data_IF_766671964765
#
_entry.id   IF_766671964765
#
_cell.length_a   1.000
_cell.length_b   1.000
_cell.length_c   1.000
_cell.angle_alpha   90.00
_cell.angle_beta   90.00
_cell.angle_gamma   90.00
#
_symmetry.space_group_name_H-M   'P 1'
#
loop_
_entity.id
_entity.type
_entity.pdbx_description
1 polymer ?
#
# COMPACT_ATOMS: atom_id res chain seq x y z
N UNK A 1 -21.10 22.03 -37.49
CA UNK A 1 -20.51 20.63 -38.09
C UNK A 1 -20.65 19.36 -36.25
N UNK A 2 -20.87 19.04 -36.70
CA UNK A 2 -21.24 17.47 -35.40
C UNK A 2 -20.24 17.13 -35.33
N UNK A 3 -19.21 17.21 -34.43
CA UNK A 3 -18.22 16.50 -34.06
C UNK A 3 -18.74 14.99 -33.48
N UNK A 4 -17.99 13.88 -34.92
CA UNK A 4 -18.31 12.61 -35.06
C UNK A 4 -17.80 12.55 -33.34
N UNK A 5 -18.57 11.54 -32.24
CA UNK A 5 -17.72 11.09 -30.78
C UNK A 5 -17.03 10.09 -30.93
N UNK A 6 -15.87 9.72 -30.86
CA UNK A 6 -14.85 8.92 -30.73
C UNK A 6 -15.95 7.43 -30.60
N UNK A 7 -15.69 6.44 -30.94
CA UNK A 7 -16.15 5.18 -31.05
C UNK A 7 -15.75 4.36 -30.06
N UNK A 8 -13.84 4.96 -29.49
CA UNK A 8 -13.16 4.29 -28.72
C UNK A 8 -12.68 5.15 -27.98
N UNK A 9 -11.78 4.72 -26.70
CA UNK A 9 -11.00 5.23 -25.63
C UNK A 9 -9.64 5.15 -26.65
N UNK A 10 -9.02 6.26 -26.20
CA UNK A 10 -7.78 6.57 -26.68
C UNK A 10 -6.90 5.37 -25.88
N UNK A 11 -5.83 4.75 -26.85
CA UNK A 11 -5.00 3.72 -26.15
C UNK A 11 -4.61 4.30 -24.81
N UNK A 12 -3.69 5.43 -24.57
CA UNK A 12 -3.23 5.97 -23.23
C UNK A 12 -4.52 5.79 -22.18
N UNK A 13 -5.92 6.20 -22.55
CA UNK A 13 -6.77 5.76 -21.50
C UNK A 13 -7.00 4.67 -21.37
N UNK A 14 -6.78 3.47 -21.93
CA UNK A 14 -7.00 2.14 -21.96
C UNK A 14 -5.43 1.28 -21.06
N UNK A 15 -4.34 2.30 -21.43
CA UNK A 15 -2.93 1.84 -20.84
C UNK A 15 -3.42 2.28 -18.89
N UNK A 16 -3.52 3.68 -19.05
CA UNK A 16 -3.97 4.04 -17.31
C UNK A 16 -4.99 3.53 -16.60
N UNK A 17 -5.76 2.85 -17.45
CA UNK A 17 -6.71 1.78 -17.07
C UNK A 17 -6.25 0.66 -16.49
N UNK A 18 -5.35 -0.31 -17.30
CA UNK A 18 -5.31 -0.97 -16.54
C UNK A 18 -3.76 -1.20 -15.74
N UNK A 19 -2.63 -0.54 -15.78
CA UNK A 19 -2.16 0.16 -15.22
C UNK A 19 -2.95 0.13 -13.50
N UNK A 20 -3.62 1.01 -13.48
CA UNK A 20 -4.12 1.56 -11.75
C UNK A 20 -4.82 0.29 -11.81
N UNK A 21 -5.78 -0.86 -12.43
CA UNK A 21 -6.41 -1.89 -12.10
C UNK A 21 -5.38 -3.15 -11.48
N UNK A 22 -4.34 -3.01 -12.20
CA UNK A 22 -3.36 -4.39 -11.94
C UNK A 22 -2.62 -3.60 -10.52
N UNK A 23 -2.05 -2.61 -10.26
CA UNK A 23 -1.84 -1.63 -8.72
C UNK A 23 -3.03 -2.01 -7.86
N UNK A 24 -3.82 -1.82 -8.27
CA UNK A 24 -5.03 -1.89 -6.95
C UNK A 24 -5.18 -3.06 -7.05
N UNK A 25 -5.29 -4.23 -7.94
CA UNK A 25 -5.07 -5.86 -7.51
C UNK A 25 -4.46 -6.07 -6.79
N UNK A 26 -2.87 -6.21 -6.89
CA UNK A 26 -1.81 -6.37 -6.38
C UNK A 26 -1.65 -5.75 -4.83
N UNK A 27 -2.24 -4.38 -4.76
CA UNK A 27 -2.48 -4.11 -3.14
C UNK A 27 -3.29 -4.71 -2.34
N UNK A 28 -4.26 -5.51 -2.69
CA UNK A 28 -5.27 -6.16 -1.98
C UNK A 28 -4.52 -7.53 -1.11
N UNK A 29 -3.61 -8.06 -1.65
CA UNK A 29 -3.17 -9.51 -1.40
C UNK A 29 -2.09 -8.81 -0.22
N UNK A 30 -1.27 -8.09 -1.07
CA UNK A 30 0.19 -7.22 0.34
C UNK A 30 -0.24 -6.73 1.03
N UNK A 31 -1.86 -6.05 1.42
CA UNK A 31 -2.33 -5.04 2.23
C UNK A 31 -2.33 -6.14 3.73
N UNK A 32 -3.25 -7.28 2.94
CA UNK A 32 -3.85 -8.23 4.24
C UNK A 32 -2.49 -9.10 4.52
N UNK A 33 -1.35 -9.88 3.97
CA UNK A 33 -0.13 -10.24 3.77
C UNK A 33 0.68 -9.21 5.05
N UNK A 34 1.09 -8.03 4.67
CA UNK A 34 1.46 -7.09 5.38
C UNK A 34 1.55 -7.14 7.05
N UNK A 35 0.01 -7.20 6.92
CA UNK A 35 -0.44 -6.52 8.34
C UNK A 35 -0.43 -7.85 9.36
N UNK A 36 -0.47 -9.27 9.16
CA UNK A 36 -0.22 -10.35 9.55
C UNK A 36 1.12 -10.48 9.89
N UNK A 37 1.92 -10.38 8.43
CA UNK A 37 3.53 -10.73 9.05
C UNK A 37 4.46 -9.92 10.10
N UNK A 38 3.93 -8.39 10.02
CA UNK A 38 4.55 -7.55 11.02
C UNK A 38 4.49 -8.13 12.39
N UNK A 39 3.05 -8.49 12.89
CA UNK A 39 3.25 -9.22 14.23
C UNK A 39 4.33 -10.30 14.54
N UNK A 40 4.49 -11.22 13.09
CA UNK A 40 5.01 -12.50 13.43
C UNK A 40 7.30 -12.29 13.22
N UNK A 41 7.74 -12.57 14.55
CA UNK A 41 9.33 -12.02 14.47
C UNK A 41 10.13 -12.36 12.86
N UNK A 42 9.73 -14.10 13.02
CA UNK A 42 10.37 -14.55 11.23
C UNK A 42 10.02 -13.63 9.78
N UNK A 43 9.15 -13.00 10.08
CA UNK A 43 8.55 -12.40 9.08
C UNK A 43 8.67 -10.86 8.72
N UNK A 44 8.69 -10.21 9.95
CA UNK A 44 8.77 -8.71 10.41
C UNK A 44 9.84 -8.06 9.48
N UNK A 45 11.11 -8.28 9.12
CA UNK A 45 12.13 -7.67 8.53
C UNK A 45 11.19 -7.66 6.56
N UNK A 46 10.62 -8.90 6.75
CA UNK A 46 10.28 -9.18 5.04
C UNK A 46 8.55 -8.11 4.94
N UNK A 47 8.05 -8.28 6.09
CA UNK A 47 6.56 -7.26 6.16
C UNK A 47 7.37 -5.51 5.93
N UNK A 48 8.13 -5.27 6.74
CA UNK A 48 8.64 -3.74 6.40
C UNK A 48 8.54 -3.43 5.32
N UNK A 49 9.96 -4.26 4.52
CA UNK A 49 10.18 -3.86 2.70
C UNK A 49 8.59 -4.28 2.24
N UNK A 50 7.85 -4.69 2.47
CA UNK A 50 6.24 -4.93 1.66
C UNK A 50 5.68 -3.74 2.00
N UNK A 51 5.65 -3.29 3.48
CA UNK A 51 5.21 -1.83 3.79
C UNK A 51 5.72 -0.82 2.72
N UNK A 52 6.73 -1.03 2.57
CA UNK A 52 7.49 0.48 1.61
C UNK A 52 6.98 0.08 0.04
N UNK A 53 7.35 -0.65 -0.16
CA UNK A 53 6.40 -1.20 -1.37
C UNK A 53 4.89 -0.97 -1.70
N UNK A 54 4.47 -0.98 -0.67
CA UNK A 54 2.85 -0.98 -0.53
C UNK A 54 2.70 0.62 -0.60
N UNK A 55 3.11 1.70 0.54
CA UNK A 55 3.13 2.81 -0.01
C UNK A 55 3.73 3.38 -1.33
N UNK A 56 5.08 3.23 -1.88
CA UNK A 56 5.48 3.09 -2.91
C UNK A 56 4.22 3.14 -4.29
N UNK A 57 3.77 2.33 -4.11
CA UNK A 57 2.89 1.59 -5.23
C UNK A 57 1.20 2.64 -4.77
N UNK A 58 1.19 2.79 -3.70
CA UNK A 58 0.28 3.65 -2.88
C UNK A 58 0.01 5.07 -3.93
N UNK A 59 1.52 5.44 -3.79
CA UNK A 59 1.87 6.89 -4.78
C UNK A 59 1.91 6.80 -6.30
N UNK A 60 2.51 5.78 -6.54
CA UNK A 60 1.97 5.35 -8.03
C UNK A 60 0.42 5.40 -8.58
N UNK A 61 -0.43 4.85 -7.42
CA UNK A 61 -1.59 4.87 -7.92
C UNK A 61 -2.32 6.44 -8.01
N UNK A 62 -2.47 7.17 -7.31
CA UNK A 62 -2.49 8.47 -6.87
C UNK A 62 -1.60 9.25 -7.67
N UNK A 63 -0.69 9.54 -7.91
CA UNK A 63 -0.27 10.12 -9.43
C UNK A 63 -1.25 9.44 -10.64
N UNK A 64 -1.14 8.44 -11.40
CA UNK A 64 -1.99 7.67 -12.29
C UNK A 64 -2.96 7.96 -12.54
N UNK A 65 -4.13 8.04 -11.07
CA UNK A 65 -5.34 8.54 -10.87
C UNK A 65 -5.31 10.18 -11.31
N UNK A 66 -4.13 11.30 -10.71
CA UNK A 66 -4.58 12.33 -11.42
C UNK A 66 -4.16 12.53 -12.42
N UNK A 67 -3.29 12.16 -13.42
CA UNK A 67 -3.19 12.08 -14.59
C UNK A 67 -4.31 11.36 -15.05
N UNK A 68 -4.89 10.54 -14.62
CA UNK A 68 -6.00 9.70 -15.80
C UNK A 68 -7.24 10.75 -15.82
N UNK A 69 -7.26 11.55 -14.32
CA UNK A 69 -8.74 12.14 -14.26
C UNK A 69 -8.26 13.44 -15.24
N UNK A 70 -6.99 14.01 -15.12
CA UNK A 70 -6.38 15.54 -16.28
C UNK A 70 -7.37 14.73 -17.81
N UNK A 71 -6.91 13.32 -18.20
CA UNK A 71 -6.82 12.78 -19.15
C UNK A 71 -8.41 12.48 -19.74
N UNK A 72 -9.19 12.41 -19.23
CA UNK A 72 -10.22 12.46 -18.86
C UNK A 72 -11.29 14.10 -18.95
N UNK A 73 -10.87 14.68 -18.56
CA UNK A 73 -11.45 16.13 -18.78
C UNK A 73 -11.11 16.66 -20.01
N UNK A 74 -9.72 16.15 -20.55
CA UNK A 74 -9.16 16.99 -21.73
C UNK A 74 -9.60 16.17 -23.29
N UNK A 75 -10.27 15.32 -22.88
CA UNK A 75 -10.27 14.10 -24.04
C UNK A 75 -11.66 13.57 -23.80
N UNK A 76 -12.22 13.63 -25.25
CA UNK A 76 -13.80 13.13 -25.77
C UNK A 76 -13.93 11.85 -24.72
N UNK A 77 -15.23 11.35 -24.08
CA UNK A 77 -14.96 9.65 -23.61
C UNK A 77 -16.15 9.45 -24.73
N UNK A 78 -15.87 8.16 -24.98
CA UNK A 78 -17.45 6.96 -25.94
C UNK A 78 -18.49 7.39 -25.36
N UNK A 79 -19.80 7.26 -25.98
CA UNK A 79 -21.03 7.49 -25.64
C UNK A 79 -21.28 5.89 -24.74
N UNK A 80 -21.79 5.74 -23.81
CA UNK A 80 -22.18 4.93 -23.49
C UNK A 80 -23.69 4.06 -24.58
N UNK A 81 -23.70 2.65 -24.57
CA UNK A 81 -24.40 2.09 -25.59
C UNK A 81 -25.85 3.05 -25.42
N UNK A 82 -26.47 2.90 -26.47
CA UNK A 82 -27.87 3.78 -26.30
C UNK A 82 -29.41 2.77 -25.85
N UNK A 83 -28.89 1.46 -26.08
CA UNK A 83 -29.72 0.18 -25.48
C UNK A 83 -29.60 0.42 -24.35
N UNK A 84 -28.74 0.60 -23.38
CA UNK A 84 -28.51 0.58 -21.66
C UNK A 84 -29.74 0.99 -21.21
N UNK A 85 -30.01 0.68 -20.24
CA UNK A 85 -31.41 0.92 -19.32
C UNK A 85 -30.93 2.35 -18.70
N UNK A 86 -31.66 2.85 -18.40
CA UNK A 86 -31.48 4.18 -17.63
C UNK A 86 -30.33 4.11 -15.97
N UNK A 87 -31.01 3.03 -15.23
CA UNK A 87 -30.73 2.57 -14.24
C UNK A 87 -28.98 2.13 -14.76
N UNK A 88 -28.82 1.23 -15.13
CA UNK A 88 -27.62 0.43 -15.73
C UNK A 88 -26.51 1.85 -16.03
N UNK A 89 -26.74 2.80 -16.89
CA UNK A 89 -26.13 3.81 -17.37
C UNK A 89 -25.42 5.15 -15.56
N UNK A 90 -26.97 5.23 -14.75
CA UNK A 90 -26.81 5.71 -13.86
C UNK A 90 -25.85 5.27 -13.06
N UNK A 91 -25.72 3.62 -12.52
CA UNK A 91 -25.03 3.30 -11.97
C UNK A 91 -23.71 3.14 -12.73
N UNK A 92 -23.32 3.19 -13.89
CA UNK A 92 -22.32 3.20 -14.31
C UNK A 92 -21.31 4.82 -13.91
N UNK A 93 -22.09 5.75 -14.13
CA UNK A 93 -21.78 7.26 -13.38
C UNK A 93 -21.37 6.65 -12.30
N UNK A 94 -22.25 6.62 -11.77
CA UNK A 94 -21.81 6.69 -9.61
C UNK A 94 -20.79 5.70 -9.30
N UNK A 95 -20.36 4.20 -10.16
CA UNK A 95 -19.61 3.55 -10.11
C UNK A 95 -18.33 4.48 -10.35
N UNK A 96 -18.22 4.80 -11.40
CA UNK A 96 -17.04 5.76 -11.83
C UNK A 96 -16.36 6.63 -11.36
N UNK A 97 -17.17 7.14 -10.76
CA UNK A 97 -17.01 8.89 -9.59
C UNK A 97 -16.68 7.90 -8.41
N UNK A 98 -17.00 6.94 -7.19
CA UNK A 98 -16.96 6.46 -6.23
C UNK A 98 -15.19 5.82 -6.39
N UNK A 99 -14.82 5.15 -7.89
CA UNK A 99 -14.06 4.93 -8.12
C UNK A 99 -12.45 6.15 -7.44
N UNK A 100 -13.10 7.35 -8.52
CA UNK A 100 -11.93 8.21 -8.76
C UNK A 100 -12.02 9.13 -6.76
N UNK A 101 -13.12 8.76 -6.57
CA UNK A 101 -13.04 9.66 -5.11
C UNK A 101 -12.66 8.37 -4.14
N UNK A 102 -12.23 7.00 -4.24
CA UNK A 102 -11.70 5.87 -3.51
C UNK A 102 -10.03 5.87 -4.16
N UNK A 103 -9.94 6.29 -4.88
CA UNK A 103 -8.76 6.21 -5.61
C UNK A 103 -7.56 7.28 -5.38
N UNK A 104 -8.34 8.12 -4.63
CA UNK A 104 -7.37 9.44 -3.86
C UNK A 104 -8.01 9.47 -2.48
N UNK A 105 -8.56 9.43 -1.72
CA UNK A 105 -8.56 8.97 -0.60
C UNK A 105 -7.95 7.88 0.35
N UNK A 106 -7.75 6.59 -0.76
CA UNK A 106 -7.44 5.54 -0.04
C UNK A 106 -5.70 6.01 0.26
N UNK A 107 -4.72 6.23 -0.93
CA UNK A 107 -3.73 6.66 -0.77
C UNK A 107 -3.30 8.52 0.19
N UNK A 108 -4.70 8.81 -0.32
CA UNK A 108 -3.72 10.13 1.46
C UNK A 108 -4.50 9.85 2.39
N UNK A 109 -5.33 8.82 2.77
CA UNK A 109 -5.42 8.03 4.15
C UNK A 109 -4.35 7.75 4.51
N UNK A 110 -3.59 6.80 3.63
CA UNK A 110 -2.19 5.83 4.11
C UNK A 110 -1.45 7.21 4.06
N UNK A 111 -1.23 7.71 3.38
CA UNK A 111 -0.25 9.48 3.66
C UNK A 111 -0.66 9.75 4.86
N UNK A 112 -1.33 10.10 5.60
CA UNK A 112 -1.53 11.32 6.33
C UNK A 112 -1.67 10.17 7.84
N UNK A 113 -1.56 8.75 7.23
CA UNK A 113 -0.88 7.53 8.62
C UNK A 113 0.12 7.59 8.78
N UNK A 114 1.12 7.42 7.65
CA UNK A 114 2.56 7.24 7.92
C UNK A 114 3.36 8.93 8.15
N UNK A 115 2.60 9.72 8.06
CA UNK A 115 2.57 11.42 9.09
C UNK A 115 2.79 11.59 10.10
N UNK A 116 1.96 10.71 10.64
CA UNK A 116 1.98 10.54 12.27
C UNK A 116 2.89 10.26 12.79
N UNK A 117 3.88 9.26 12.11
CA UNK A 117 5.16 8.70 12.84
C UNK A 117 4.56 7.89 14.16
N UNK A 118 3.12 7.32 13.92
CA UNK A 118 2.71 6.33 14.91
C UNK A 118 2.81 5.66 14.10
N UNK A 119 2.66 4.04 15.32
CA UNK A 119 2.33 2.26 14.96
C UNK A 119 1.29 2.30 15.66
N UNK A 120 0.01 2.18 15.00
CA UNK A 120 -1.31 1.43 15.76
C UNK A 120 -1.04 0.42 16.23
N UNK A 121 -0.15 -0.41 15.48
CA UNK A 121 -0.03 -2.34 16.06
C UNK A 121 0.38 -2.22 17.18
N UNK A 122 1.59 -1.15 17.75
CA UNK A 122 2.02 -1.34 19.07
C UNK A 122 1.38 -0.58 19.68
N UNK A 123 0.74 0.70 19.35
CA UNK A 123 0.28 1.97 19.72
C UNK A 123 1.99 2.61 20.63
N UNK A 124 2.56 2.57 19.77
CA UNK A 124 3.84 3.54 19.88
C UNK A 124 4.27 4.36 18.97
N UNK A 125 4.92 5.75 19.30
CA UNK A 125 6.14 6.49 18.45
C UNK A 125 6.87 5.75 17.96
N UNK A 126 6.62 5.23 15.87
CA UNK A 126 7.43 4.54 15.23
C UNK A 126 7.48 6.18 13.65
N UNK A 127 8.77 6.59 13.59
CA UNK A 127 9.18 7.70 12.98
C UNK A 127 9.41 6.78 11.63
N UNK A 128 9.04 6.23 10.56
CA UNK A 128 9.61 5.65 9.36
C UNK A 128 9.68 6.41 8.00
N UNK A 129 10.46 7.03 7.70
CA UNK A 129 10.71 7.27 6.13
C UNK A 129 10.14 6.41 5.21
N UNK A 130 9.50 7.81 4.60
CA UNK A 130 8.51 6.53 3.64
C UNK A 130 9.43 6.94 2.29
N UNK A 131 10.02 5.81 1.85
CA UNK A 131 10.77 5.97 0.43
C UNK A 131 10.04 5.54 -0.69
N UNK A 132 9.95 5.85 -1.77
CA UNK A 132 9.23 5.97 -2.93
C UNK A 132 10.11 4.94 -3.97
N UNK A 133 9.81 3.93 -3.62
CA UNK A 133 10.97 2.82 -4.87
C UNK A 133 12.57 3.01 -4.40
N UNK A 134 12.61 3.20 -3.41
CA UNK A 134 14.27 3.51 -3.02
C UNK A 134 14.66 4.52 -3.68
N UNK A 135 14.16 5.40 -4.00
CA UNK A 135 14.77 6.47 -4.75
C UNK A 135 15.23 7.96 -4.15
N UNK A 136 13.70 8.15 -3.72
CA UNK A 136 13.63 9.21 -2.86
C UNK A 136 12.81 8.94 -2.01
N UNK A 137 12.77 10.25 -0.22
CA UNK A 137 11.62 10.22 0.20
C UNK A 137 10.81 10.88 -0.07
N UNK A 138 9.64 10.70 0.32
CA UNK A 138 8.78 11.14 0.46
C UNK A 138 8.47 12.17 1.51
N UNK A 139 8.12 13.45 1.66
CA UNK A 139 7.74 14.29 2.88
C UNK A 139 6.52 14.01 3.38
N UNK A 140 6.40 14.31 4.65
CA UNK A 140 5.39 13.97 5.75
C UNK A 140 4.51 15.01 5.07
N UNK A 141 3.04 14.49 5.79
CA UNK A 141 2.35 16.19 5.92
C UNK A 141 3.19 16.97 6.72
N UNK A 142 2.36 18.58 6.37
CA UNK A 142 3.48 19.37 6.98
C UNK A 142 2.65 19.59 8.35
N UNK A 143 2.91 20.15 9.88
CA UNK A 143 2.04 20.06 10.84
C UNK A 143 1.92 19.25 11.40
N UNK A 144 1.57 17.52 10.97
CA UNK A 144 0.97 16.47 11.73
C UNK A 144 2.47 16.24 12.43
N UNK A 145 3.47 16.22 11.73
CA UNK A 145 5.05 15.85 12.66
C UNK A 145 5.40 16.21 13.79
N UNK A 146 5.28 17.66 13.75
CA UNK A 146 5.68 18.50 15.18
C UNK A 146 3.90 18.43 15.90
N UNK A 147 3.34 17.96 15.62
CA UNK A 147 1.80 17.90 16.68
C UNK A 147 2.20 17.45 17.99
N UNK A 148 1.38 17.58 19.33
CA UNK A 148 1.53 17.02 20.56
C UNK A 148 1.28 15.34 20.36
N UNK A 149 1.74 14.63 20.78
CA UNK A 149 1.65 13.26 20.81
C UNK A 149 0.17 12.40 20.93
N UNK A 150 -0.33 13.18 21.57
CA UNK A 150 -2.17 12.85 22.01
C UNK A 150 -2.71 13.26 20.68
N UNK A 151 -2.16 14.13 19.61
CA UNK A 151 -2.86 14.38 17.94
C UNK A 151 -2.46 13.80 17.37
N UNK A 152 -1.09 12.95 17.19
CA UNK A 152 -0.42 12.00 16.60
C UNK A 152 -0.91 11.04 16.46
N UNK A 153 -1.51 10.42 17.08
CA UNK A 153 -1.69 9.09 18.06
C UNK A 153 -3.36 9.32 16.98
N UNK A 154 -3.83 10.03 18.16
CA UNK A 154 -5.81 10.13 17.62
C UNK A 154 -5.50 9.97 15.81
N UNK A 155 -4.92 10.86 15.13
CA UNK A 155 -4.98 11.49 14.15
C UNK A 155 -4.58 9.96 13.18
N UNK A 156 -3.29 8.85 13.59
CA UNK A 156 -2.97 7.49 13.18
C UNK A 156 -3.95 6.89 13.04
N UNK A 157 -4.79 6.48 14.73
CA UNK A 157 -6.36 5.49 14.28
C UNK A 157 -7.51 6.05 13.39
N UNK A 158 -7.42 7.31 13.46
CA UNK A 158 -8.44 7.69 12.54
C UNK A 158 -8.12 7.81 11.19
N UNK A 159 -7.17 8.26 10.64
CA UNK A 159 -6.78 7.48 9.37
C UNK A 159 -5.92 6.27 9.09
N UNK A 160 -5.76 5.61 9.83
CA UNK A 160 -5.61 4.20 9.42
C UNK A 160 -7.14 3.36 9.38
N UNK A 161 -7.97 3.66 10.79
CA UNK A 161 -9.33 3.22 10.74
C UNK A 161 -10.08 3.62 9.45
N UNK A 162 -10.38 4.98 8.58
CA UNK A 162 -10.66 5.53 7.34
C UNK A 162 -9.97 4.63 6.23
N UNK A 163 -8.55 4.18 6.59
CA UNK A 163 -7.67 3.29 4.99
C UNK A 163 -8.40 2.28 5.07
N UNK A 164 -8.26 1.60 6.41
CA UNK A 164 -8.92 0.09 6.08
C UNK A 164 -10.62 0.37 5.84
N UNK A 165 -11.43 1.10 6.17
CA UNK A 165 -12.76 0.87 5.54
C UNK A 165 -12.81 1.13 3.98
N UNK A 166 -12.15 2.31 3.69
CA UNK A 166 -12.09 2.92 2.25
C UNK A 166 -11.11 1.39 1.68
N UNK A 167 -10.70 1.07 1.58
CA UNK A 167 -9.71 -0.28 1.27
C UNK A 167 -11.25 -1.80 1.46
N UNK A 168 -11.61 -1.84 2.07
CA UNK A 168 -13.03 -2.74 1.86
C UNK A 168 -14.14 -2.16 1.30
N UNK A 169 -14.54 -0.82 1.31
CA UNK A 169 -15.05 0.00 0.03
C UNK A 169 -14.77 -0.01 -1.12
N UNK A 170 -13.37 -0.19 -1.66
CA UNK A 170 -12.14 -0.46 -2.83
C UNK A 170 -12.71 -2.43 -3.72
N UNK A 171 -12.64 -2.90 -2.54
CA UNK A 171 -12.86 -4.54 -2.72
C UNK A 171 -14.16 -4.45 -3.32
N UNK A 172 -15.54 -4.67 -2.54
CA UNK A 172 -16.71 -4.28 -2.89
C UNK A 172 -16.80 -3.74 -4.11
N UNK A 173 -16.27 -2.54 -4.23
CA UNK A 173 -16.26 -1.98 -5.67
C UNK A 173 -16.03 -2.15 -6.99
N UNK A 174 -14.52 -3.07 -6.91
CA UNK A 174 -13.82 -3.95 -7.63
C UNK A 174 -14.79 -5.11 -8.41
N UNK A 175 -14.76 -5.85 -6.93
CA UNK A 175 -16.32 -7.09 -7.17
C UNK A 175 -17.31 -6.76 -7.97
N UNK A 176 -18.38 -5.64 -7.43
CA UNK A 176 -19.45 -5.14 -8.53
C UNK A 176 -19.03 -4.87 -10.06
N UNK A 177 -17.99 -3.89 -10.33
CA UNK A 177 -17.44 -3.52 -11.57
C UNK A 177 -16.97 -4.79 -12.24
N UNK A 178 -16.21 -5.65 -11.63
CA UNK A 178 -16.08 -6.54 -13.01
C UNK A 178 -17.21 -7.52 -13.11
N UNK A 179 -18.14 -7.74 -12.15
CA UNK A 179 -19.23 -8.84 -12.40
C UNK A 179 -20.03 -7.65 -13.31
N UNK A 180 -20.22 -6.75 -13.17
CA UNK A 180 -21.12 -5.65 -13.99
C UNK A 180 -20.40 -5.69 -15.59
N UNK A 181 -18.88 -5.67 -15.77
CA UNK A 181 -18.12 -5.94 -16.89
C UNK A 181 -18.48 -7.27 -17.44
N UNK A 182 -18.78 -8.11 -16.64
CA UNK A 182 -18.91 -9.39 -16.84
C UNK A 182 -20.16 -10.27 -17.84
N UNK A 183 -20.96 -9.39 -16.86
CA UNK A 183 -23.07 -9.67 -17.32
C UNK A 183 -22.79 -8.45 -18.47
N UNK A 184 -22.01 -7.70 -18.75
CA UNK A 184 -21.96 -7.31 -20.13
C UNK A 184 -21.59 -7.41 -21.55
N UNK A 185 -20.57 -8.60 -21.17
CA UNK A 185 -19.96 -9.37 -21.60
C UNK A 185 -20.55 -10.47 -22.51
N UNK A 186 -21.12 -11.26 -20.90
CA UNK A 186 -21.96 -12.61 -21.44
C UNK A 186 -23.33 -12.60 -21.92
N UNK A 187 -24.09 -11.61 -21.01
CA UNK A 187 -25.26 -11.73 -21.09
C UNK A 187 -26.03 -10.68 -22.36
N UNK A 188 -25.66 -9.61 -21.80
CA UNK A 188 -26.00 -8.18 -22.60
C UNK A 188 -25.83 -7.73 -23.79
N UNK A 189 -24.13 -8.67 -24.35
CA UNK A 189 -23.61 -9.09 -25.39
C UNK A 189 -23.49 -7.53 -26.14
N UNK A 190 -23.40 -6.00 -25.32
CA UNK A 190 -23.56 -4.82 -26.03
C UNK A 190 -22.66 -4.31 -26.03
N UNK A 191 -21.05 -5.33 -25.90
CA UNK A 191 -19.75 -4.82 -26.59
C UNK A 191 -18.69 -3.67 -25.27
N UNK A 192 -19.72 -3.39 -23.97
CA UNK A 192 -18.82 -2.64 -23.47
C UNK A 192 -17.12 -3.18 -22.86
N UNK A 193 -16.95 -4.49 -22.69
CA UNK A 193 -15.63 -4.80 -22.63
C UNK A 193 -14.58 -4.38 -23.53
N UNK A 194 -15.70 -4.28 -24.94
CA UNK A 194 -14.05 -4.00 -25.88
C UNK A 194 -13.62 -2.87 -25.80
N UNK A 195 -14.22 -1.80 -26.09
CA UNK A 195 -13.85 -0.54 -25.23
C UNK A 195 -12.69 -0.13 -24.47
N UNK A 196 -12.22 -1.48 -23.78
CA UNK A 196 -11.36 -1.50 -22.80
C UNK A 196 -10.30 -2.34 -22.81
N UNK A 197 -10.72 -3.30 -24.10
CA UNK A 197 -9.36 -4.42 -24.37
C UNK A 197 -8.74 -4.17 -25.25
N UNK A 198 -7.66 -3.87 -25.56
CA UNK A 198 -7.32 -3.61 -26.81
C UNK A 198 -6.79 -4.57 -27.95
N UNK A 199 -7.19 -5.65 -27.54
CA UNK A 199 -7.31 -6.96 -28.48
C UNK A 199 -8.25 -7.29 -29.00
N UNK A 200 -9.18 -6.79 -28.76
CA UNK A 200 -10.52 -7.38 -28.93
C UNK A 200 -11.22 -6.20 -29.90
N UNK A 201 -11.17 -6.57 -31.34
CA UNK A 201 -11.44 -5.99 -32.73
C UNK A 201 -13.23 -5.33 -32.24
N UNK A 202 -13.55 -4.02 -32.60
CA UNK A 202 -14.38 -3.45 -32.06
C UNK A 202 -14.92 -3.58 -33.86
N UNK A 203 -15.89 -4.51 -34.30
CA UNK A 203 -16.68 -4.58 -35.18
C UNK A 203 -16.68 -3.00 -36.22
N UNK A 204 -15.79 -2.64 -36.91
CA UNK A 204 -15.52 -1.49 -37.79
C UNK A 204 -16.76 -1.57 -38.58
N UNK A 205 -17.54 -0.34 -38.36
CA UNK A 205 -19.23 0.23 -39.08
C UNK A 205 -18.11 0.66 -39.93
N UNK A 206 -17.56 0.34 -40.86
CA UNK A 206 -17.14 0.84 -42.48
C UNK A 206 -18.37 -0.17 -43.13
N UNK A 207 -19.10 1.02 -43.58
CA UNK A 207 -20.38 0.61 -44.52
C UNK A 207 -19.78 -0.83 -45.78
N UNK A 208 -20.93 -1.61 -45.13
CA UNK A 208 -20.61 -2.90 -45.82
C UNK A 208 -21.04 -3.72 -44.65
N UNK A 209 -21.89 -5.05 -44.89
CA UNK A 209 -22.18 -5.91 -44.08
C UNK A 209 -21.14 -7.17 -44.02
N UNK A 210 -20.56 -7.06 -43.27
CA UNK A 210 -19.62 -8.04 -43.16
C UNK A 210 -20.54 -9.37 -42.47
N UNK A 211 -19.82 -10.23 -43.14
CA UNK A 211 -20.70 -11.70 -42.78
C UNK A 211 -20.21 -12.04 -40.68
N UNK A 212 -21.77 -11.87 -40.24
CA UNK A 212 -21.52 -12.04 -38.75
C UNK A 212 -20.52 -13.23 -38.55
N UNK A 213 -19.83 -13.10 -37.93
CA UNK A 213 -18.21 -13.95 -37.39
C UNK A 213 -19.02 -15.24 -36.74
N UNK A 214 -18.17 -15.93 -36.90
CA UNK A 214 -19.07 -17.72 -36.83
C UNK A 214 -18.94 -17.86 -35.24
N UNK A 215 -19.99 -18.55 -34.62
CA UNK A 215 -19.93 -18.72 -33.34
C UNK A 215 -18.57 -19.47 -32.46
N UNK A 216 -17.69 -19.98 -34.03
CA UNK A 216 -16.24 -20.05 -32.57
C UNK A 216 -15.28 -18.96 -32.23
N UNK A 217 -15.38 -17.97 -33.41
CA UNK A 217 -14.33 -16.83 -33.64
C UNK A 217 -15.31 -16.18 -32.21
N UNK A 218 -16.39 -15.78 -32.05
CA UNK A 218 -16.95 -15.11 -30.76
C UNK A 218 -17.19 -16.07 -29.75
N UNK A 219 -16.69 -17.16 -29.35
CA UNK A 219 -16.49 -17.50 -27.95
C UNK A 219 -14.77 -17.39 -28.14
N UNK A 220 -14.19 -17.70 -28.95
CA UNK A 220 -12.60 -17.24 -28.90
C UNK A 220 -12.20 -15.62 -28.76
N UNK A 221 -12.97 -15.28 -28.88
CA UNK A 221 -13.08 -13.59 -28.59
C UNK A 221 -13.11 -13.47 -27.00
N UNK A 222 -14.37 -14.25 -26.53
CA UNK A 222 -14.94 -13.90 -25.23
C UNK A 222 -13.75 -14.76 -24.56
N UNK A 223 -13.24 -15.94 -25.10
CA UNK A 223 -12.02 -16.39 -23.78
C UNK A 223 -11.23 -15.68 -23.75
N UNK A 224 -10.71 -14.66 -24.92
CA UNK A 224 -9.20 -14.01 -24.92
C UNK A 224 -9.61 -12.97 -23.92
N UNK A 225 -10.75 -12.39 -23.38
CA UNK A 225 -10.85 -11.43 -23.09
C UNK A 225 -10.39 -11.93 -20.94
N UNK A 226 -11.24 -12.87 -20.84
CA UNK A 226 -11.00 -13.61 -19.79
C UNK A 226 -9.84 -13.86 -19.46
N UNK A 227 -9.00 -14.76 -20.40
CA UNK A 227 -7.78 -15.01 -20.58
C UNK A 227 -6.76 -13.75 -20.21
N UNK A 228 -6.97 -12.85 -20.82
CA UNK A 228 -6.36 -11.46 -20.53
C UNK A 228 -6.33 -10.62 -19.12
N UNK A 229 -7.44 -11.12 -18.45
CA UNK A 229 -7.65 -10.62 -16.97
C UNK A 229 -7.27 -11.72 -16.08
N UNK A 230 -7.15 -12.88 -15.81
CA UNK A 230 -6.48 -13.94 -15.51
C UNK A 230 -5.07 -13.96 -15.34
N UNK A 231 -4.66 -14.03 -16.95
CA UNK A 231 -3.76 -13.88 -16.67
C UNK A 231 -2.77 -12.61 -16.27
N UNK A 232 -2.76 -11.37 -16.50
CA UNK A 232 -2.78 -10.47 -15.97
C UNK A 232 -2.59 -10.02 -14.35
N UNK A 233 -3.78 -10.77 -13.81
CA UNK A 233 -3.34 -10.49 -12.56
C UNK A 233 -3.09 -12.14 -11.52
N UNK A 234 -2.70 -13.08 -12.35
CA UNK A 234 -1.72 -13.99 -12.04
C UNK A 234 -0.02 -13.55 -12.88
N UNK A 235 -0.20 -13.20 -13.63
CA UNK A 235 1.26 -12.87 -13.42
C UNK A 235 2.03 -11.82 -12.48
N UNK A 236 1.13 -11.08 -11.84
CA UNK A 236 1.79 -10.49 -10.81
C UNK A 236 1.25 -10.72 -9.63
N UNK A 237 0.78 -12.00 -9.54
CA UNK A 237 0.53 -12.46 -8.01
C UNK A 237 2.07 -13.38 -7.87
N UNK A 238 2.51 -13.70 -8.93
CA UNK A 238 3.44 -14.82 -8.96
C UNK A 238 5.16 -13.79 -8.81
N UNK A 239 4.87 -12.64 -9.64
CA UNK A 239 5.93 -11.39 -9.20
C UNK A 239 5.92 -11.19 -7.87
N UNK A 240 4.95 -11.55 -6.68
CA UNK A 240 5.05 -11.23 -5.19
C UNK A 240 5.36 -12.29 -4.37
N UNK A 241 5.60 -13.43 -5.25
CA UNK A 241 6.29 -14.53 -4.42
C UNK A 241 7.59 -14.34 -4.06
N UNK A 242 7.71 -14.24 -2.51
CA UNK A 242 9.42 -14.37 -1.87
C UNK A 242 10.12 -15.38 -2.49
N UNK A 243 11.44 -15.03 -3.32
CA UNK A 243 12.48 -16.19 -3.70
C UNK A 243 12.83 -17.23 -2.38
N UNK A 244 12.73 -18.86 -2.79
CA UNK A 244 13.14 -19.52 -2.24
C UNK A 244 14.20 -19.10 -1.52
N UNK A 245 14.40 -18.97 -0.20
CA UNK A 245 15.56 -18.67 0.97
C UNK A 245 16.65 -19.38 0.56
N UNK A 246 17.51 -18.79 -0.22
CA UNK A 246 18.66 -19.28 -0.81
C UNK A 246 19.46 -18.96 0.38
N UNK A 247 19.00 -20.62 1.32
CA UNK A 247 20.09 -21.34 2.30
C UNK A 247 21.53 -21.33 2.55
N UNK A 248 22.15 -20.15 2.69
CA UNK A 248 23.70 -20.50 2.74
C UNK A 248 23.98 -19.46 1.09
N UNK A 249 24.09 -18.08 1.13
CA UNK A 249 25.13 -17.32 1.00
C UNK A 249 25.52 -16.32 1.74
N UNK A 250 26.00 -17.03 2.97
CA UNK A 250 27.01 -15.90 3.85
C UNK A 250 27.59 -14.61 2.52
N UNK A 251 26.51 -12.79 2.54
CA UNK A 251 27.67 -12.42 1.94
C UNK A 251 28.31 -11.31 2.77
N UNK A 252 29.71 -11.88 2.70
CA UNK A 252 31.54 -11.54 3.22
C UNK A 252 30.49 -9.74 2.85
N UNK A 253 30.86 -9.88 4.39
CA UNK A 253 31.10 -7.95 4.36
C UNK A 253 32.03 -7.66 3.74
N UNK A 254 32.43 -6.80 3.11
CA UNK A 254 33.12 -6.22 2.12
C UNK A 254 33.63 -5.29 3.64
N UNK A 255 35.05 -5.36 3.35
CA UNK A 255 35.98 -4.91 4.37
C UNK A 255 35.23 -2.86 4.02
N UNK A 256 34.73 -2.45 5.04
CA UNK A 256 34.40 -0.96 5.16
C UNK A 256 35.42 -0.14 4.61
N UNK A 257 35.64 0.35 3.01
CA UNK A 257 36.52 1.19 2.52
C UNK A 257 36.37 2.75 3.48
N UNK A 258 37.27 2.98 4.03
CA UNK A 258 37.18 4.06 4.72
C UNK A 258 36.47 5.50 4.62
N UNK A 259 36.19 6.13 4.71
CA UNK A 259 35.26 7.36 4.26
C UNK A 259 36.68 8.37 4.72
N UNK A 260 36.62 9.08 2.65
CA UNK A 260 37.51 10.33 2.88
C UNK A 260 36.96 11.47 3.99
N UNK A 261 38.03 11.98 4.46
CA UNK A 261 37.77 13.49 4.97
C UNK A 261 37.46 14.31 4.77
N UNK A 262 36.47 14.87 5.26
CA UNK A 262 35.83 16.40 5.64
C UNK A 262 35.93 16.47 6.88
N UNK A 263 36.52 18.07 6.46
CA UNK A 263 36.71 19.38 7.52
C UNK A 263 36.98 18.93 9.12
N UNK A 264 37.78 19.48 9.88
CA UNK A 264 38.39 19.74 11.03
C UNK A 264 37.18 20.32 12.25
N UNK A 265 36.78 19.96 13.04
CA UNK A 265 36.38 19.99 13.87
C UNK A 265 37.33 19.92 15.04
N UNK A 266 37.62 20.49 15.72
CA UNK A 266 38.96 20.64 16.52
C UNK A 266 38.11 20.37 18.09
N UNK A 267 38.00 18.98 18.86
CA UNK A 267 37.94 18.58 19.86
C UNK A 267 38.55 18.87 21.10
N UNK A 268 38.22 20.23 21.58
CA UNK A 268 39.24 20.34 23.11
C UNK A 268 39.05 19.04 24.00
N UNK A 269 40.24 18.91 24.42
CA UNK A 269 40.64 17.41 25.08
C UNK A 269 39.64 17.05 26.09
N UNK A 270 38.79 16.41 25.58
CA UNK A 270 38.30 15.50 26.45
C UNK A 270 38.61 14.14 27.04
N UNK A 271 38.76 13.77 28.24
CA UNK A 271 39.62 12.76 28.60
C UNK A 271 38.87 11.26 28.09
N UNK A 272 39.88 10.40 27.79
CA UNK A 272 39.29 9.42 27.54
C UNK A 272 38.90 8.35 28.51
N UNK A 273 37.45 7.86 28.71
CA UNK A 273 37.18 7.09 29.43
C UNK A 273 36.75 5.99 29.21
N UNK A 274 37.57 4.92 30.01
CA UNK A 274 37.14 3.13 29.39
C UNK A 274 36.48 2.65 30.52
N UNK A 275 35.06 2.07 29.76
CA UNK A 275 34.38 1.29 30.95
C UNK A 275 35.24 0.50 31.71
N UNK A 276 34.99 -0.49 32.76
CA UNK A 276 35.45 -1.65 33.17
C UNK A 276 34.27 -1.99 33.32
N UNK A 277 34.17 -3.19 32.19
CA UNK A 277 32.84 -4.07 32.32
C UNK A 277 32.96 -4.99 33.82
N UNK A 278 33.72 -5.62 34.35
CA UNK A 278 34.56 -6.41 35.26
C UNK A 278 33.49 -5.46 36.76
N UNK A 279 33.57 -4.29 36.35
CA UNK A 279 32.93 -3.78 37.90
C UNK A 279 31.49 -3.20 37.03
N UNK A 280 31.20 -3.56 35.91
CA UNK A 280 29.80 -2.67 35.37
C UNK A 280 28.90 -3.99 35.58
N UNK A 281 27.92 -3.81 36.24
CA UNK A 281 26.38 -4.36 35.91
C UNK A 281 25.55 -3.91 35.51
N UNK A 282 24.32 -4.63 34.67
CA UNK A 282 23.22 -4.57 34.29
C UNK A 282 22.24 -5.14 35.21
N UNK A 283 21.57 -4.64 35.80
CA UNK A 283 20.01 -5.05 36.56
C UNK A 283 18.89 -4.43 35.87
N UNK A 284 17.64 -5.59 35.78
CA UNK A 284 16.32 -4.91 35.72
C UNK A 284 15.12 -5.23 37.07
N UNK A 285 14.33 -4.28 36.73
CA UNK A 285 13.32 -4.82 37.20
C UNK A 285 11.97 -4.90 36.90
N UNK A 286 11.06 -5.43 37.58
CA UNK A 286 9.40 -5.56 37.31
C UNK A 286 8.34 -5.82 38.42
N UNK A 287 7.30 -5.05 38.79
CA UNK A 287 6.90 -5.72 39.20
C UNK A 287 5.37 -6.61 38.87
N UNK A 288 5.56 -7.90 39.56
CA UNK A 288 4.64 -8.45 39.75
C UNK A 288 3.24 -9.02 40.57
N UNK A 289 1.85 -8.48 40.61
CA UNK A 289 1.03 -8.26 41.52
C UNK A 289 0.49 -9.59 41.45
N UNK A 290 0.89 -10.45 42.52
CA UNK A 290 0.23 -11.82 43.07
C UNK A 290 -1.02 -11.32 43.45
N UNK A 291 -2.03 -12.45 42.26
CA UNK A 291 -3.54 -12.52 42.64
C UNK A 291 -4.11 -13.17 44.40
N UNK A 292 -4.78 -12.57 44.88
CA UNK A 292 -4.88 -13.27 46.71
C UNK A 292 -5.61 -14.46 46.24
N UNK A 293 -4.92 -15.75 47.37
CA UNK A 293 -5.39 -16.77 47.44
C UNK A 293 -7.38 -16.49 48.40
N UNK A 294 -8.23 -17.80 48.22
CA UNK A 294 -9.25 -17.27 49.01
C UNK A 294 -9.55 -17.65 50.07
N UNK A 295 -8.23 -17.95 50.95
CA UNK A 295 -7.92 -18.09 52.32
C UNK A 295 -7.33 -17.71 53.34
N UNK A 296 -7.78 -16.23 53.85
CA UNK A 296 -7.51 -15.95 55.12
C UNK A 296 -5.89 -15.26 55.54
N UNK A 297 -5.51 -14.31 56.18
CA UNK A 297 -4.58 -13.92 56.80
C UNK A 297 -3.64 -12.79 55.61
N UNK A 298 -4.35 -10.91 55.84
CA UNK A 298 -3.63 -10.12 55.22
C UNK A 298 -2.29 -10.20 55.78
N UNK A 299 -1.15 -10.27 55.04
CA UNK A 299 0.21 -9.67 55.84
C UNK A 299 0.87 -9.68 54.02
N UNK A 300 0.51 -8.42 53.46
CA UNK A 300 1.11 -8.05 52.12
C UNK A 300 2.54 -7.16 52.68
N UNK A 301 3.41 -7.88 52.41
CA UNK A 301 5.01 -7.05 52.96
C UNK A 301 5.39 -6.45 51.72
N UNK A 302 5.27 -4.99 51.56
CA UNK A 302 5.78 -4.07 50.22
C UNK A 302 7.21 -4.08 50.60
N UNK A 303 7.61 -5.17 49.70
CA UNK A 303 9.15 -5.68 49.94
C UNK A 303 9.75 -3.62 48.91
N UNK A 304 9.90 -2.92 49.09
CA UNK A 304 10.40 -1.58 48.76
C UNK A 304 12.03 -1.83 48.73
N UNK A 305 12.96 -2.25 47.80
CA UNK A 305 14.00 -1.83 47.45
C UNK A 305 14.53 -0.44 46.27
N UNK A 306 15.09 0.01 47.75
CA UNK A 306 16.24 1.43 47.40
C UNK A 306 17.49 1.03 46.55
N UNK A 307 17.90 1.19 46.00
CA UNK A 307 19.39 1.08 45.30
C UNK A 307 19.75 2.32 44.54
N UNK A 308 20.85 2.53 44.92
CA UNK A 308 21.44 4.00 44.85
C UNK A 308 22.85 3.67 43.90
N UNK A 309 22.49 4.39 42.63
CA UNK A 309 24.17 4.54 41.67
C UNK A 309 25.21 5.09 42.76
N UNK A 310 26.54 4.58 42.75
CA UNK A 310 27.70 4.98 43.18
C UNK A 310 28.69 4.67 42.01
N UNK A 311 28.91 5.79 41.48
CA UNK A 311 30.30 5.61 40.77
C UNK A 311 31.32 6.07 41.47
N UNK A 312 32.53 5.11 41.47
CA UNK A 312 33.98 5.35 41.82
C UNK A 312 34.86 5.12 40.50
N UNK A 313 35.03 6.46 40.27
CA UNK A 313 36.31 6.52 39.53
C UNK A 313 37.43 6.19 39.80
N UNK A 314 38.53 5.83 39.42
CA UNK A 314 40.26 5.71 39.72
C UNK A 314 40.69 6.72 38.44
N UNK A 315 41.28 8.00 39.44
CA UNK A 315 41.55 9.22 38.44
C UNK A 315 43.21 8.23 38.33
N UNK A 316 44.00 8.68 37.31
CA UNK A 316 45.09 8.24 37.02
C UNK A 316 46.05 9.62 38.02
N UNK A 317 47.29 9.38 38.63
CA UNK A 317 48.34 10.23 39.05
C UNK A 317 48.96 10.56 37.70
#
# INVERSE_FOLDING_TARGET
>A
MTRRRPSRYSAVAIALHWLIAIAILSMIPMGWWMSDAIVEPDSQALAYRVFQLHKSIGFLILALTVLRIVWRLTHPVPALPGAMKGWEQFAARVTHAAFYALMLALPLTGWAYVSTGWAVVTDTPLAVATSWFGLFTIPHLPFIEHASEAVRRTTAWMAMGAHSKLAWGVIVLVVLHVAAALKHQFLDRDGVLSHMIPVLSHGDDAHGVAPEPTPAVRWAERLAGVAFVVVIGAAFGLAAKPAPKTEGQAVASAPAAAPAADAAVTPGAAAAWTVDKAASTIQFTGTHTARPSPAGSSSGTRKSGSTRLIWRDRKPW
#
